data_IF_352262805176
#
_entry.id   IF_352262805176
#
_cell.length_a   1.000
_cell.length_b   1.000
_cell.length_c   1.000
_cell.angle_alpha   90.00
_cell.angle_beta   90.00
_cell.angle_gamma   90.00
#
_symmetry.space_group_name_H-M   'P 1'
#
loop_
_entity.id
_entity.type
_entity.pdbx_description
1 polymer ?
#
# COMPACT_ATOMS: atom_id res chain seq x y z
N UNK A 1 15.04 -18.82 47.51
CA UNK A 1 13.99 -17.68 47.56
C UNK A 1 14.26 -16.39 48.15
N UNK A 2 13.86 -15.21 47.65
CA UNK A 2 13.80 -14.82 46.22
C UNK A 2 14.88 -13.67 45.69
N UNK A 3 15.29 -13.51 44.68
CA UNK A 3 15.64 -13.30 43.93
C UNK A 3 15.61 -11.14 44.06
N UNK A 4 16.50 -10.49 44.23
CA UNK A 4 16.42 -8.78 44.33
C UNK A 4 16.72 -8.40 42.93
N UNK A 5 15.50 -8.09 41.91
CA UNK A 5 15.32 -7.35 41.06
C UNK A 5 15.92 -5.80 40.89
N UNK A 6 17.06 -5.74 39.94
CA UNK A 6 17.58 -4.36 40.26
C UNK A 6 16.26 -3.60 38.61
N UNK A 7 15.73 -2.57 38.85
CA UNK A 7 15.44 -2.14 37.78
C UNK A 7 16.24 -0.85 37.37
N UNK A 8 16.59 -0.83 36.06
CA UNK A 8 17.30 0.01 35.05
C UNK A 8 16.59 0.82 34.31
N UNK A 9 16.59 2.27 34.42
CA UNK A 9 15.60 3.47 34.12
C UNK A 9 15.44 3.73 32.61
N UNK A 10 14.48 3.15 32.02
CA UNK A 10 13.72 3.38 30.77
C UNK A 10 13.91 5.16 31.06
N UNK A 11 15.34 5.41 29.48
CA UNK A 11 15.89 6.66 29.31
C UNK A 11 14.80 6.88 28.50
N UNK A 12 14.43 8.71 28.91
CA UNK A 12 13.50 9.72 28.54
C UNK A 12 13.69 9.89 27.16
N UNK A 13 14.84 9.98 26.57
CA UNK A 13 15.33 10.00 24.96
C UNK A 13 14.59 9.72 24.16
N UNK A 14 14.10 8.25 24.28
CA UNK A 14 13.60 7.26 22.73
C UNK A 14 12.33 7.90 22.60
N UNK A 15 11.33 8.94 23.46
CA UNK A 15 10.39 8.89 23.18
C UNK A 15 10.09 10.21 22.02
N UNK A 16 10.96 10.95 21.70
CA UNK A 16 11.20 12.06 20.85
C UNK A 16 11.23 12.03 19.69
N UNK A 17 11.46 10.73 18.79
CA UNK A 17 12.08 9.98 17.71
C UNK A 17 10.68 9.77 17.10
N UNK A 18 9.58 9.59 17.64
CA UNK A 18 8.28 8.70 17.51
C UNK A 18 7.07 10.14 17.08
N UNK A 19 7.55 11.24 17.14
CA UNK A 19 6.87 12.63 16.51
C UNK A 19 6.84 13.72 15.47
N UNK A 20 7.68 13.13 14.74
CA UNK A 20 7.96 13.75 13.29
C UNK A 20 7.72 13.41 11.83
N UNK A 21 6.87 12.06 11.86
CA UNK A 21 6.92 11.57 10.63
C UNK A 21 5.68 11.05 10.16
N UNK A 22 4.36 12.19 10.77
CA UNK A 22 3.44 11.55 9.60
C UNK A 22 2.85 13.13 9.48
N UNK A 23 2.07 12.81 8.11
CA UNK A 23 1.83 13.96 7.49
C UNK A 23 1.86 14.57 5.78
N UNK A 24 3.41 14.96 5.87
CA UNK A 24 3.47 15.53 3.81
C UNK A 24 3.48 14.62 2.79
N UNK A 25 3.65 13.19 3.30
CA UNK A 25 4.38 12.54 2.01
C UNK A 25 3.24 11.57 1.53
N UNK A 26 1.83 11.57 2.19
CA UNK A 26 1.01 10.93 1.85
C UNK A 26 -0.07 11.45 0.88
N UNK A 27 0.32 12.84 0.52
CA UNK A 27 -0.53 13.50 -0.40
C UNK A 27 0.03 13.31 -1.93
N UNK A 28 1.26 13.20 -2.05
CA UNK A 28 1.92 12.96 -2.87
C UNK A 28 1.81 11.83 -3.60
N UNK A 29 1.74 10.43 -3.30
CA UNK A 29 1.20 9.12 -3.64
C UNK A 29 0.05 9.49 -4.05
N UNK A 30 -0.56 10.18 -3.27
CA UNK A 30 -2.57 9.91 -3.85
C UNK A 30 -2.76 10.24 -4.90
N UNK A 31 -2.03 11.44 -5.26
CA UNK A 31 -2.69 12.14 -6.35
C UNK A 31 -2.21 11.54 -7.96
N UNK A 32 -0.91 10.58 -7.90
CA UNK A 32 -0.26 10.33 -8.96
C UNK A 32 -1.37 8.70 -9.41
N UNK A 33 -2.41 8.51 -8.58
CA UNK A 33 -2.63 7.66 -9.35
C UNK A 33 -4.28 7.80 -9.95
N UNK A 34 -4.79 9.44 -9.98
CA UNK A 34 -6.02 9.71 -10.40
C UNK A 34 -4.95 9.86 -12.36
N UNK A 35 -4.10 9.90 -12.18
CA UNK A 35 -3.54 10.88 -13.48
C UNK A 35 -3.24 9.61 -14.52
N UNK A 36 -2.93 8.34 -14.38
CA UNK A 36 -3.37 6.90 -14.97
C UNK A 36 -4.45 6.80 -15.67
N UNK A 37 -5.82 7.07 -14.77
CA UNK A 37 -7.06 7.02 -15.58
C UNK A 37 -7.62 8.02 -16.72
N UNK A 38 -6.51 8.51 -17.06
CA UNK A 38 -6.34 9.99 -18.62
C UNK A 38 -5.69 9.02 -19.59
N UNK A 39 -4.57 8.09 -19.05
CA UNK A 39 -4.13 7.52 -20.35
C UNK A 39 -4.62 6.63 -21.13
N UNK A 40 -5.82 5.56 -20.99
CA UNK A 40 -6.05 5.05 -21.18
C UNK A 40 -7.62 4.97 -21.79
N UNK A 41 -8.02 6.43 -22.13
CA UNK A 41 -8.56 7.06 -23.31
C UNK A 41 -8.22 7.23 -24.21
N UNK A 42 -7.09 7.58 -24.29
CA UNK A 42 -6.47 8.13 -25.81
C UNK A 42 -6.34 7.00 -27.04
N UNK A 43 -5.95 5.75 -26.10
CA UNK A 43 -5.19 4.72 -27.54
C UNK A 43 -6.69 3.83 -27.57
N UNK A 44 -7.68 4.08 -27.79
CA UNK A 44 -8.61 3.72 -28.08
C UNK A 44 -9.54 3.96 -29.76
N UNK A 45 -8.79 4.87 -29.77
CA UNK A 45 -9.13 5.88 -31.68
C UNK A 45 -8.21 4.70 -32.86
N UNK A 46 -7.27 4.50 -32.63
CA UNK A 46 -6.58 4.05 -33.75
C UNK A 46 -6.34 2.58 -34.11
N UNK A 47 -7.47 1.69 -34.26
CA UNK A 47 -6.97 -0.01 -34.52
C UNK A 47 -8.28 -0.66 -35.32
N UNK A 48 -7.89 -0.19 -36.77
CA UNK A 48 -9.51 -0.93 -37.41
C UNK A 48 -8.40 -2.58 -37.51
N UNK A 49 -8.97 -3.48 -37.63
CA UNK A 49 -8.66 -4.83 -37.81
C UNK A 49 -9.05 -5.26 -39.07
N UNK A 50 -8.18 -6.08 -40.02
CA UNK A 50 -8.15 -7.01 -40.36
C UNK A 50 -6.89 -8.22 -40.45
N UNK A 51 -7.69 -9.61 -40.94
CA UNK A 51 -6.94 -10.77 -40.46
C UNK A 51 -7.89 -11.95 -39.63
N UNK A 52 -8.68 -11.94 -40.03
CA UNK A 52 -9.21 -13.65 -40.21
C UNK A 52 -8.40 -14.66 -39.16
N UNK A 53 -9.21 -15.32 -38.95
CA UNK A 53 -9.03 -16.58 -37.84
C UNK A 53 -8.36 -17.79 -38.49
N UNK A 54 -7.87 -18.52 -37.70
CA UNK A 54 -7.89 -19.82 -38.13
C UNK A 54 -7.61 -21.21 -36.36
N UNK A 55 -8.41 -21.52 -35.75
CA UNK A 55 -8.02 -23.14 -35.43
C UNK A 55 -7.75 -22.91 -33.61
N UNK A 56 -9.57 -23.26 -33.45
CA UNK A 56 -9.64 -24.12 -32.20
C UNK A 56 -8.79 -24.33 -30.93
N UNK A 57 -9.65 -24.50 -30.05
CA UNK A 57 -9.53 -25.18 -28.84
C UNK A 57 -9.08 -24.05 -27.36
N UNK A 58 -9.47 -22.92 -27.49
CA UNK A 58 -8.83 -21.44 -26.46
C UNK A 58 -10.12 -21.06 -25.98
N UNK A 59 -11.34 -21.64 -25.91
CA UNK A 59 -12.92 -21.44 -25.10
C UNK A 59 -13.54 -21.78 -23.82
N UNK A 60 -12.26 -22.75 -23.28
CA UNK A 60 -12.54 -23.69 -22.10
C UNK A 60 -11.76 -23.46 -20.40
N UNK A 61 -10.51 -22.45 -21.11
CA UNK A 61 -9.24 -22.16 -19.88
C UNK A 61 -9.93 -20.69 -19.66
N UNK A 62 -10.91 -20.19 -20.52
CA UNK A 62 -10.52 -18.77 -20.77
C UNK A 62 -11.99 -18.21 -19.87
N UNK A 63 -12.63 -19.03 -19.58
CA UNK A 63 -14.15 -19.31 -18.38
C UNK A 63 -13.48 -19.11 -16.91
N UNK A 64 -12.49 -19.81 -16.57
CA UNK A 64 -12.47 -19.71 -15.35
C UNK A 64 -11.27 -18.61 -15.10
N UNK A 65 -10.42 -18.10 -15.59
CA UNK A 65 -9.69 -16.69 -15.24
C UNK A 65 -10.41 -15.74 -15.65
N UNK A 66 -11.62 -15.60 -16.60
CA UNK A 66 -12.09 -14.69 -16.41
C UNK A 66 -12.96 -14.28 -15.28
N UNK A 67 -13.70 -15.22 -14.03
CA UNK A 67 -14.27 -14.90 -13.13
C UNK A 67 -12.70 -14.69 -12.01
N UNK A 68 -12.03 -15.16 -12.11
CA UNK A 68 -10.38 -14.52 -11.00
C UNK A 68 -10.30 -13.15 -11.29
N UNK A 69 -10.18 -12.72 -12.85
CA UNK A 69 -9.70 -11.28 -13.36
C UNK A 69 -11.21 -10.67 -13.25
N UNK A 70 -12.32 -11.13 -12.96
CA UNK A 70 -13.65 -10.06 -12.44
C UNK A 70 -13.33 -10.09 -10.86
N UNK A 71 -12.97 -10.93 -10.06
CA UNK A 71 -13.21 -10.57 -8.90
C UNK A 71 -11.93 -9.67 -8.02
N UNK A 72 -10.89 -9.73 -8.90
CA UNK A 72 -9.98 -8.88 -8.52
C UNK A 72 -10.06 -6.90 -9.11
N UNK A 73 -11.07 -7.05 -10.54
CA UNK A 73 -11.36 -5.68 -10.97
C UNK A 73 -12.84 -5.44 -10.13
N UNK A 74 -13.64 -6.13 -9.50
CA UNK A 74 -14.29 -5.96 -8.75
C UNK A 74 -13.98 -5.46 -7.05
N UNK A 75 -12.93 -6.02 -6.76
CA UNK A 75 -12.05 -5.86 -5.64
C UNK A 75 -11.49 -4.23 -6.00
N UNK A 76 -10.99 -4.29 -7.25
CA UNK A 76 -11.12 -2.55 -7.13
C UNK A 76 -12.09 -1.84 -8.04
N UNK A 77 -12.75 -2.27 -8.08
CA UNK A 77 -14.14 -1.34 -8.51
C UNK A 77 -15.12 -1.14 -7.27
N UNK A 78 -15.05 -1.88 -5.94
CA UNK A 78 -15.71 -1.86 -4.85
C UNK A 78 -15.01 -0.65 -3.85
N UNK A 79 -14.70 0.52 -4.32
CA UNK A 79 -14.98 1.71 -3.81
C UNK A 79 -15.03 3.09 -4.00
N UNK A 80 -16.02 2.87 -5.22
CA UNK A 80 -16.56 4.18 -5.65
C UNK A 80 -17.86 3.93 -4.52
N UNK A 81 -17.98 5.30 -3.60
CA UNK A 81 -18.62 5.30 -2.80
C UNK A 81 -19.63 5.99 -3.62
N UNK A 82 -21.17 5.47 -3.59
CA UNK A 82 -22.22 6.11 -4.42
C UNK A 82 -22.47 7.52 -3.66
N UNK A 83 -21.86 8.26 -3.35
CA UNK A 83 -21.26 9.66 -2.85
C UNK A 83 -22.39 10.80 -3.68
N UNK A 84 -23.54 10.41 -4.20
CA UNK A 84 -24.65 11.56 -4.52
C UNK A 84 -25.57 11.46 -4.74
N UNK A 85 -26.30 10.79 -3.05
CA UNK A 85 -27.66 11.27 -2.92
C UNK A 85 -28.16 11.29 -1.67
N UNK A 86 -26.95 10.85 -0.63
CA UNK A 86 -27.40 10.49 1.27
C UNK A 86 -26.69 12.31 1.79
N UNK A 87 -25.75 12.55 0.57
CA UNK A 87 -24.90 13.94 0.96
C UNK A 87 -26.32 15.42 1.17
N UNK A 88 -26.69 15.71 0.68
CA UNK A 88 -27.53 17.15 0.96
C UNK A 88 -28.60 16.53 1.96
N UNK A 89 -29.26 15.70 1.95
CA UNK A 89 -30.14 15.17 3.05
C UNK A 89 -29.52 15.66 4.08
N UNK A 90 -28.61 14.65 4.66
CA UNK A 90 -28.00 15.30 5.58
C UNK A 90 -27.81 16.32 6.01
N UNK A 91 -27.23 17.23 5.16
CA UNK A 91 -26.89 18.76 5.34
C UNK A 91 -28.38 19.82 5.72
N UNK A 92 -29.47 18.96 4.95
CA UNK A 92 -30.61 19.59 5.08
C UNK A 92 -30.90 19.71 6.43
N UNK A 93 -31.01 18.26 6.89
CA UNK A 93 -31.30 17.57 7.80
C UNK A 93 -30.66 18.07 9.01
N UNK A 94 -29.33 18.28 9.26
CA UNK A 94 -28.46 19.22 10.34
C UNK A 94 -28.37 20.52 10.47
N UNK A 95 -29.02 21.02 9.08
CA UNK A 95 -29.77 23.10 9.15
C UNK A 95 -30.64 22.95 9.90
N UNK A 96 -31.74 21.85 9.82
CA UNK A 96 -32.94 21.69 10.67
C UNK A 96 -33.18 21.54 11.86
N UNK A 97 -31.91 21.00 12.51
CA UNK A 97 -31.42 20.45 13.72
C UNK A 97 -30.99 21.32 14.17
N UNK A 98 -29.93 22.85 13.57
CA UNK A 98 -29.27 23.32 13.76
C UNK A 98 -30.16 24.76 14.40
N UNK A 99 -31.09 24.91 13.37
CA UNK A 99 -32.40 25.63 13.83
C UNK A 99 -33.37 25.65 14.51
N UNK A 100 -33.73 23.93 15.15
CA UNK A 100 -34.41 23.78 16.20
C UNK A 100 -33.65 23.32 17.56
N UNK A 101 -32.40 23.73 17.22
CA UNK A 101 -31.27 23.72 18.52
C UNK A 101 -31.37 25.50 18.98
N UNK A 102 -31.58 25.88 18.25
CA UNK A 102 -31.62 27.85 18.51
C UNK A 102 -32.57 28.40 18.58
N UNK A 103 -33.62 27.36 18.19
CA UNK A 103 -35.19 28.06 18.84
C UNK A 103 -35.15 27.89 20.23
N UNK A 104 -35.00 26.31 20.19
CA UNK A 104 -35.26 25.86 22.44
C UNK A 104 -34.34 26.73 22.89
N UNK A 105 -33.01 26.87 22.25
CA UNK A 105 -32.16 27.58 23.07
C UNK A 105 -32.70 29.25 23.62
N UNK A 106 -33.85 29.90 22.50
CA UNK A 106 -33.65 31.09 22.67
C UNK A 106 -35.44 31.09 23.68
N UNK A 107 -35.73 29.29 23.86
CA UNK A 107 -37.45 29.44 25.06
C UNK A 107 -36.95 28.80 26.16
N UNK A 108 -35.54 28.81 26.42
CA UNK A 108 -35.02 28.05 27.89
C UNK A 108 -34.78 29.50 28.46
N UNK A 109 -35.03 29.66 29.97
CA UNK A 109 -34.85 30.58 31.22
C UNK A 109 -33.54 30.46 31.34
N UNK A 110 -33.21 32.11 31.60
CA UNK A 110 -31.64 32.39 31.37
C UNK A 110 -30.64 31.69 32.67
N UNK A 111 -31.69 31.36 33.96
CA UNK A 111 -30.74 30.40 34.78
C UNK A 111 -30.63 28.89 33.89
N UNK A 112 -31.52 28.72 33.25
CA UNK A 112 -30.97 27.37 32.76
C UNK A 112 -30.10 27.17 31.70
N UNK A 113 -30.11 28.33 30.86
CA UNK A 113 -28.89 28.87 29.43
C UNK A 113 -27.48 29.09 30.39
N UNK A 114 -27.62 29.64 31.75
CA UNK A 114 -26.48 29.67 32.23
C UNK A 114 -26.08 28.47 32.81
N UNK A 115 -26.84 27.13 33.62
CA UNK A 115 -26.28 26.00 33.62
C UNK A 115 -25.58 25.20 32.65
N UNK A 116 -26.48 25.12 31.59
CA UNK A 116 -26.30 24.30 30.55
C UNK A 116 -24.94 25.08 29.94
N UNK A 117 -24.27 26.36 29.92
CA UNK A 117 -23.16 26.63 29.61
C UNK A 117 -21.90 26.98 30.27
N UNK A 118 -22.05 26.86 31.48
CA UNK A 118 -21.01 26.62 32.69
C UNK A 118 -20.86 25.49 32.72
N UNK A 119 -21.61 24.43 33.11
CA UNK A 119 -21.71 22.61 33.69
C UNK A 119 -21.59 22.04 32.26
N UNK A 120 -22.77 21.75 31.85
CA UNK A 120 -23.21 21.11 30.82
C UNK A 120 -22.47 20.70 29.07
N UNK A 121 -21.95 22.14 29.05
CA UNK A 121 -21.23 22.22 27.40
C UNK A 121 -19.45 21.61 28.10
N UNK A 122 -18.63 22.19 28.89
CA UNK A 122 -17.66 21.62 29.77
C UNK A 122 -17.55 19.88 29.83
N UNK A 123 -18.65 19.61 30.69
CA UNK A 123 -18.78 18.10 30.43
C UNK A 123 -18.52 17.07 29.44
N UNK A 124 -19.71 17.92 28.26
CA UNK A 124 -19.84 17.13 27.25
C UNK A 124 -18.41 17.00 26.27
N UNK A 125 -17.96 18.17 26.16
CA UNK A 125 -16.64 18.38 25.70
C UNK A 125 -15.70 17.11 25.79
N UNK A 126 -15.48 16.82 27.75
CA UNK A 126 -14.43 16.48 27.98
C UNK A 126 -14.98 14.69 27.92
N UNK A 127 -16.14 14.16 27.57
CA UNK A 127 -17.09 13.44 27.83
C UNK A 127 -16.18 12.65 26.24
N UNK A 128 -16.47 13.52 24.90
CA UNK A 128 -15.85 13.73 23.89
C UNK A 128 -14.64 13.52 23.65
N UNK A 129 -13.81 14.12 24.32
CA UNK A 129 -12.13 14.08 24.33
C UNK A 129 -11.88 13.25 24.44
N UNK A 130 -11.95 12.25 26.09
CA UNK A 130 -12.16 11.46 26.29
C UNK A 130 -12.32 10.14 25.95
N UNK A 131 -13.39 10.42 25.22
CA UNK A 131 -14.08 9.40 23.75
C UNK A 131 -13.35 9.02 22.46
N UNK A 132 -12.65 10.00 22.28
CA UNK A 132 -11.60 9.86 21.24
C UNK A 132 -10.50 9.51 21.31
N UNK A 133 -10.03 9.96 22.78
CA UNK A 133 -8.58 9.88 23.29
C UNK A 133 -8.29 8.06 23.59
N UNK A 134 -9.63 7.56 23.70
CA UNK A 134 -10.07 5.84 23.71
C UNK A 134 -9.79 5.48 22.48
N UNK A 135 -10.61 5.80 21.72
CA UNK A 135 -11.19 5.20 20.54
C UNK A 135 -10.35 4.93 19.37
N UNK A 136 -8.88 6.11 19.68
CA UNK A 136 -7.90 5.80 18.36
C UNK A 136 -6.93 4.82 18.66
N UNK A 137 -6.55 5.11 20.05
CA UNK A 137 -5.51 3.71 20.23
C UNK A 137 -6.21 2.40 20.40
N UNK A 138 -7.40 2.30 20.50
CA UNK A 138 -8.45 0.71 20.94
C UNK A 138 -8.62 0.43 19.03
N UNK A 139 -9.02 1.51 18.08
CA UNK A 139 -8.79 0.98 16.59
C UNK A 139 -7.26 0.75 15.98
N UNK A 140 -6.42 1.23 16.68
CA UNK A 140 -5.21 1.37 16.33
C UNK A 140 -5.02 -0.04 16.32
N UNK A 141 -4.87 -0.73 17.90
CA UNK A 141 -4.45 -1.82 18.84
C UNK A 141 -5.15 -2.83 17.91
N UNK A 142 -6.76 -2.87 17.66
CA UNK A 142 -7.46 -3.98 16.42
C UNK A 142 -7.04 -4.09 15.36
N UNK A 143 -6.60 -2.46 14.64
CA UNK A 143 -6.10 -2.90 13.34
C UNK A 143 -4.64 -3.35 12.46
N UNK A 144 -3.84 -3.10 14.20
CA UNK A 144 -2.48 -4.26 14.74
C UNK A 144 -2.34 -5.42 14.71
N UNK A 145 -4.19 -5.85 15.65
CA UNK A 145 -4.25 -7.19 15.94
C UNK A 145 -4.51 -7.73 14.46
N UNK A 146 -5.37 -7.35 14.09
CA UNK A 146 -5.65 -7.96 12.52
C UNK A 146 -4.78 -8.10 11.60
N UNK A 147 -3.77 -7.44 11.44
CA UNK A 147 -2.65 -7.44 10.54
C UNK A 147 -1.57 -8.32 10.84
N UNK A 148 -1.48 -8.98 12.63
CA UNK A 148 -0.74 -9.52 13.16
C UNK A 148 -0.88 -11.01 12.53
N UNK A 149 -3.01 -11.09 12.95
CA UNK A 149 -3.22 -12.34 12.32
C UNK A 149 -3.22 -12.80 10.78
N UNK A 150 -3.71 -12.07 10.02
CA UNK A 150 -3.15 -12.43 8.86
C UNK A 150 -1.58 -12.86 8.49
N UNK A 151 -0.77 -12.10 8.85
CA UNK A 151 0.51 -12.56 8.51
C UNK A 151 0.85 -13.73 9.43
N UNK A 152 0.49 -14.13 10.48
CA UNK A 152 0.63 -15.64 11.13
C UNK A 152 -0.05 -16.72 9.95
N UNK A 153 -1.51 -16.06 9.34
CA UNK A 153 -2.40 -17.19 8.77
C UNK A 153 -1.35 -17.41 7.79
N UNK A 154 -1.09 -16.43 6.63
CA UNK A 154 -0.45 -16.53 5.70
C UNK A 154 1.38 -17.12 5.67
N UNK A 155 1.86 -17.30 6.98
CA UNK A 155 2.74 -18.02 7.49
C UNK A 155 2.94 -19.00 7.05
N UNK A 156 2.31 -19.64 7.29
CA UNK A 156 1.60 -21.29 7.85
C UNK A 156 1.13 -21.72 7.01
N UNK A 157 0.20 -20.74 6.00
CA UNK A 157 -0.15 -21.41 4.48
C UNK A 157 1.57 -21.56 4.06
N UNK A 158 2.18 -20.20 4.26
CA UNK A 158 3.31 -20.43 2.99
C UNK A 158 4.11 -21.80 3.15
N UNK A 159 4.93 -21.82 4.35
CA UNK A 159 5.21 -23.13 4.93
C UNK A 159 4.60 -24.68 4.52
N UNK A 160 3.16 -24.98 4.46
CA UNK A 160 2.45 -25.82 4.11
C UNK A 160 1.98 -25.74 2.44
N UNK A 161 2.16 -24.93 1.51
CA UNK A 161 1.99 -25.01 0.36
C UNK A 161 3.57 -25.81 -0.42
N UNK A 162 3.25 -26.94 -1.36
CA UNK A 162 4.63 -27.33 -2.15
C UNK A 162 4.14 -26.34 -3.39
N UNK A 163 3.18 -25.82 -4.02
CA UNK A 163 2.98 -25.69 -5.12
C UNK A 163 3.80 -24.29 -5.68
N UNK A 164 4.49 -23.92 -6.56
CA UNK A 164 5.55 -22.86 -6.61
C UNK A 164 4.75 -21.63 -7.06
N UNK A 165 3.59 -21.71 -8.02
CA UNK A 165 2.86 -20.46 -8.66
C UNK A 165 2.24 -19.76 -7.15
N UNK A 166 1.62 -20.80 -6.40
CA UNK A 166 0.54 -20.20 -4.97
C UNK A 166 1.57 -20.66 -4.44
N UNK A 167 2.55 -20.55 -3.77
CA UNK A 167 3.75 -19.53 -2.89
C UNK A 167 4.36 -18.72 -3.63
N UNK A 168 4.36 -18.32 -4.83
CA UNK A 168 4.87 -17.00 -5.16
C UNK A 168 3.46 -16.24 -4.98
N UNK A 169 2.04 -16.52 -4.85
CA UNK A 169 1.08 -15.48 -4.44
C UNK A 169 1.09 -14.87 -3.14
N UNK A 170 1.40 -16.43 -2.44
CA UNK A 170 1.76 -16.28 -1.07
C UNK A 170 2.84 -15.44 -0.49
N UNK A 171 3.85 -15.47 -1.65
CA UNK A 171 4.72 -14.39 -1.01
C UNK A 171 4.90 -13.11 -1.03
N UNK A 172 3.93 -12.70 -2.42
CA UNK A 172 3.44 -11.41 -2.55
C UNK A 172 2.66 -11.20 -1.86
N UNK A 173 1.58 -11.61 -1.29
CA UNK A 173 0.34 -11.24 0.13
C UNK A 173 1.66 -11.27 1.30
N UNK A 174 2.12 -11.87 1.58
CA UNK A 174 3.05 -11.57 2.46
C UNK A 174 3.16 -10.05 3.18
N UNK A 175 4.01 -9.59 1.32
CA UNK A 175 5.49 -8.32 1.75
C UNK A 175 4.21 -7.51 1.97
N UNK A 176 3.55 -7.65 0.52
CA UNK A 176 2.21 -6.41 1.08
C UNK A 176 1.80 -6.20 1.98
N UNK A 177 1.27 -7.58 2.63
CA UNK A 177 0.33 -7.33 4.08
C UNK A 177 1.63 -6.67 4.90
N UNK A 178 2.58 -6.77 5.00
CA UNK A 178 3.76 -6.24 5.69
C UNK A 178 4.40 -4.81 5.43
N UNK A 179 3.85 -4.48 4.33
CA UNK A 179 4.01 -3.10 4.43
C UNK A 179 5.22 -2.60 3.37
N UNK A 180 5.68 -4.05 2.91
CA UNK A 180 7.46 -3.70 2.71
C UNK A 180 8.46 -3.89 3.54
N UNK A 181 7.91 -4.01 4.72
CA UNK A 181 9.06 -4.03 6.05
C UNK A 181 9.46 -6.01 5.73
N UNK A 182 10.64 -6.07 6.46
CA UNK A 182 11.17 -7.00 6.83
C UNK A 182 11.06 -7.84 7.89
N UNK A 183 10.58 -7.18 8.84
CA UNK A 183 10.30 -7.04 10.67
C UNK A 183 9.13 -8.46 10.19
N UNK A 184 9.30 -9.69 11.68
CA UNK A 184 8.60 -10.15 12.08
C UNK A 184 9.04 -11.88 10.67
N UNK A 185 9.79 -11.65 9.42
CA UNK A 185 9.59 -12.54 8.34
C UNK A 185 11.18 -13.17 8.23
N UNK A 186 12.21 -12.80 9.30
CA UNK A 186 13.13 -13.01 9.07
C UNK A 186 13.65 -14.67 8.54
N UNK A 187 12.69 -15.78 9.84
CA UNK A 187 12.81 -16.73 9.56
C UNK A 187 12.27 -17.30 7.45
N UNK A 188 12.05 -16.77 6.97
CA UNK A 188 11.42 -17.04 5.11
C UNK A 188 11.93 -15.94 4.64
N UNK A 189 12.81 -15.39 5.41
CA UNK A 189 13.71 -14.32 3.92
C UNK A 189 14.09 -15.12 3.02
N UNK A 190 15.75 -16.00 3.48
CA UNK A 190 16.35 -16.97 2.20
C UNK A 190 15.60 -17.46 1.48
N UNK A 191 14.26 -18.40 2.12
CA UNK A 191 13.05 -19.09 1.16
C UNK A 191 12.75 -17.71 -0.07
N UNK A 192 11.90 -16.90 0.79
CA UNK A 192 11.35 -15.79 -0.13
C UNK A 192 12.80 -15.34 -1.44
N UNK A 193 13.69 -14.96 -0.74
CA UNK A 193 15.05 -14.67 -1.76
C UNK A 193 15.15 -15.58 -2.96
N UNK A 194 14.93 -16.74 -2.81
CA UNK A 194 15.28 -17.85 -3.58
C UNK A 194 14.23 -18.08 -4.46
N UNK A 195 12.89 -17.40 -3.91
CA UNK A 195 12.06 -17.61 -5.13
C UNK A 195 11.72 -16.61 -6.00
N UNK A 196 12.16 -15.54 -5.11
CA UNK A 196 12.06 -14.41 -6.25
C UNK A 196 12.87 -14.43 -7.03
N UNK A 197 14.51 -14.23 -6.71
CA UNK A 197 14.95 -14.33 -7.41
C UNK A 197 15.21 -15.37 -8.88
N UNK A 198 14.56 -16.78 -8.41
CA UNK A 198 14.43 -17.57 -9.37
C UNK A 198 13.07 -17.13 -10.16
N UNK A 199 11.96 -17.02 -9.61
CA UNK A 199 10.97 -15.83 -10.47
C UNK A 199 11.23 -14.51 -11.33
N UNK A 200 12.12 -13.90 -10.91
CA UNK A 200 12.54 -12.65 -11.81
C UNK A 200 13.56 -13.46 -13.04
N UNK A 201 14.30 -14.40 -13.15
CA UNK A 201 15.38 -15.26 -13.69
C UNK A 201 14.40 -15.81 -14.73
N UNK A 202 13.18 -16.61 -14.57
CA UNK A 202 12.43 -17.64 -15.61
C UNK A 202 11.30 -17.21 -15.82
N UNK A 203 10.37 -16.27 -15.95
CA UNK A 203 8.99 -16.13 -16.67
C UNK A 203 9.06 -16.06 -18.02
N UNK A 204 8.31 -16.81 -18.58
CA UNK A 204 7.71 -16.62 -19.80
C UNK A 204 6.27 -16.92 -20.00
N UNK A 205 5.95 -15.51 -21.02
CA UNK A 205 4.73 -15.32 -21.84
C UNK A 205 4.48 -13.77 -20.68
N UNK A 206 2.98 -12.93 -21.45
CA UNK A 206 2.42 -11.93 -20.95
C UNK A 206 2.23 -11.55 -19.78
N UNK A 207 1.82 -12.56 -19.05
CA UNK A 207 1.62 -12.14 -17.12
C UNK A 207 2.53 -11.94 -16.78
N UNK A 208 3.82 -11.76 -17.31
CA UNK A 208 5.46 -12.18 -16.49
C UNK A 208 5.93 -10.85 -16.42
N UNK A 209 5.60 -9.76 -17.45
CA UNK A 209 6.31 -8.43 -16.99
C UNK A 209 5.72 -8.10 -15.71
N UNK A 210 4.31 -8.36 -15.82
CA UNK A 210 4.00 -8.17 -14.16
C UNK A 210 4.54 -8.91 -12.95
N UNK A 211 4.67 -10.07 -13.18
CA UNK A 211 5.65 -10.98 -12.00
C UNK A 211 7.11 -10.79 -12.01
N UNK A 212 7.72 -10.59 -13.25
CA UNK A 212 9.12 -10.24 -12.90
C UNK A 212 9.19 -8.63 -11.91
N UNK A 213 8.87 -7.86 -12.60
CA UNK A 213 8.31 -6.57 -11.60
C UNK A 213 8.26 -6.30 -10.61
N UNK A 214 6.97 -7.62 -10.22
CA UNK A 214 6.90 -7.65 -8.92
C UNK A 214 8.30 -8.33 -7.79
N UNK A 215 8.45 -9.37 -8.41
CA UNK A 215 9.88 -9.73 -7.94
C UNK A 215 11.20 -8.77 -7.92
N UNK A 216 11.31 -8.43 -8.69
CA UNK A 216 12.56 -7.37 -9.08
C UNK A 216 12.10 -5.99 -7.56
N UNK A 217 10.73 -5.58 -7.57
CA UNK A 217 10.19 -4.77 -6.70
C UNK A 217 10.79 -5.43 -4.65
N UNK A 218 10.12 -6.78 -4.72
CA UNK A 218 10.21 -7.44 -3.60
C UNK A 218 11.63 -7.66 -3.22
N UNK A 219 12.53 -8.09 -3.75
CA UNK A 219 13.88 -8.41 -3.93
C UNK A 219 14.23 -7.22 -3.36
N UNK A 220 14.45 -6.41 -3.57
CA UNK A 220 14.92 -4.63 -3.17
C UNK A 220 14.27 -4.54 -1.73
N UNK A 221 12.86 -4.85 -1.53
CA UNK A 221 12.27 -4.88 0.06
C UNK A 221 12.94 -5.94 0.99
N UNK A 222 13.91 -6.40 0.84
CA UNK A 222 14.18 -7.89 1.53
C UNK A 222 15.78 -7.25 2.09
N UNK A 223 16.05 -6.16 1.63
CA UNK A 223 17.19 -5.52 2.35
C UNK A 223 18.64 -6.35 2.22
N UNK A 224 18.83 -7.45 0.72
CA UNK A 224 19.79 -8.23 0.73
C UNK A 224 20.72 -7.76 -0.27
N UNK A 225 21.66 -6.95 -0.77
CA UNK A 225 22.35 -6.55 -1.64
C UNK A 225 23.07 -7.57 -2.36
N UNK A 226 22.79 -9.09 -2.24
CA UNK A 226 23.00 -9.84 -2.94
C UNK A 226 22.78 -9.60 -4.11
N UNK A 227 21.41 -9.65 -4.04
CA UNK A 227 20.37 -9.19 -5.39
C UNK A 227 20.99 -8.17 -6.21
N UNK A 228 21.87 -7.05 -5.67
CA UNK A 228 21.93 -6.14 -6.93
C UNK A 228 22.36 -6.53 -8.23
N UNK A 229 23.23 -7.33 -8.54
CA UNK A 229 23.66 -7.91 -9.66
C UNK A 229 21.99 -8.33 -10.58
N UNK A 230 21.66 -9.09 -10.13
CA UNK A 230 20.11 -9.58 -10.81
C UNK A 230 19.05 -8.38 -10.69
N UNK A 231 18.91 -7.38 -9.71
CA UNK A 231 18.21 -5.99 -10.17
C UNK A 231 18.96 -4.87 -11.49
N UNK A 232 20.20 -5.32 -11.66
CA UNK A 232 20.90 -4.55 -12.62
C UNK A 232 20.04 -4.80 -14.32
N UNK A 233 20.33 -6.18 -14.04
CA UNK A 233 19.85 -6.56 -15.30
C UNK A 233 18.42 -6.51 -15.36
N UNK A 234 17.06 -6.73 -14.45
CA UNK A 234 15.90 -6.44 -14.49
C UNK A 234 16.04 -4.39 -14.58
N UNK A 235 16.57 -3.86 -15.31
CA UNK A 235 16.79 -2.41 -15.18
C UNK A 235 16.94 -2.01 -16.74
N UNK A 236 17.45 -3.19 -17.49
CA UNK A 236 17.58 -3.44 -18.29
C UNK A 236 16.85 -4.23 -19.65
N UNK A 237 15.82 -4.54 -18.92
CA UNK A 237 14.07 -5.27 -19.09
C UNK A 237 13.81 -5.00 -20.58
N UNK A 238 13.22 -5.37 -21.42
CA UNK A 238 12.41 -5.26 -22.33
C UNK A 238 10.93 -4.80 -21.65
N UNK A 239 10.30 -4.61 -20.89
CA UNK A 239 9.13 -4.27 -20.49
C UNK A 239 9.23 -2.81 -19.36
N UNK A 240 8.71 -1.89 -19.52
CA UNK A 240 9.16 -0.70 -18.61
C UNK A 240 8.60 -1.42 -17.32
N UNK A 241 7.67 -1.67 -16.54
CA UNK A 241 7.00 -2.01 -15.47
C UNK A 241 8.28 -2.59 -14.67
N UNK A 242 9.21 -3.68 -15.38
CA UNK A 242 9.50 -3.93 -14.80
C UNK A 242 11.53 -3.65 -14.39
N UNK A 243 11.77 -2.62 -15.57
CA UNK A 243 12.55 -1.58 -15.44
C UNK A 243 12.38 -0.57 -14.23
N UNK A 244 11.17 -0.27 -14.20
CA UNK A 244 10.60 0.50 -12.73
C UNK A 244 10.66 -0.25 -11.73
N UNK A 245 10.20 -1.10 -11.50
CA UNK A 245 10.10 -1.80 -10.81
C UNK A 245 11.79 -2.73 -9.96
N UNK A 246 12.60 -2.69 -10.97
CA UNK A 246 14.06 -3.07 -10.53
C UNK A 246 15.10 -1.45 -10.39
N UNK A 247 14.92 -0.71 -10.86
CA UNK A 247 15.10 1.10 -10.15
C UNK A 247 14.47 1.24 -8.74
N UNK A 248 12.98 1.01 -8.69
CA UNK A 248 12.74 1.37 -7.26
C UNK A 248 13.32 0.16 -6.06
N UNK A 249 13.14 -0.95 -6.60
CA UNK A 249 14.30 -2.05 -5.54
C UNK A 249 16.22 -1.72 -5.53
N UNK A 250 16.21 -1.45 -6.34
CA UNK A 250 17.98 -0.82 -6.19
C UNK A 250 17.81 0.55 -5.32
N UNK A 251 17.07 1.50 -5.27
CA UNK A 251 16.65 2.65 -4.52
C UNK A 251 16.86 2.13 -3.27
N UNK A 252 15.71 1.13 -2.74
CA UNK A 252 15.26 0.53 -1.51
C UNK A 252 17.04 -0.09 -0.76
N UNK A 253 17.78 -0.68 -1.80
CA UNK A 253 18.99 -1.28 -1.03
C UNK A 253 20.16 0.14 -0.75
N UNK A 254 19.91 0.91 -1.69
CA UNK A 254 20.87 2.22 -1.52
C UNK A 254 22.10 1.36 -2.56
N UNK A 255 21.68 0.89 -3.82
CA UNK A 255 22.89 0.20 -4.02
C UNK A 255 23.82 1.38 -5.18
N UNK A 256 24.33 1.89 -4.74
CA UNK A 256 25.71 2.82 -4.83
C UNK A 256 26.03 2.64 -6.26
N UNK A 257 26.40 1.74 -6.66
CA UNK A 257 27.30 0.78 -7.70
C UNK A 257 26.20 1.12 -8.83
N UNK A 258 25.02 0.70 -8.68
CA UNK A 258 23.81 1.23 -9.44
C UNK A 258 23.86 2.87 -10.35
N UNK A 259 24.16 3.65 -9.20
CA UNK A 259 24.35 5.45 -9.28
C UNK A 259 24.04 5.22 -11.46
N UNK A 260 25.52 4.55 -12.05
CA UNK A 260 25.19 4.93 -13.55
C UNK A 260 24.26 4.53 -14.29
N UNK A 261 24.01 3.17 -14.05
CA UNK A 261 22.69 2.57 -14.73
C UNK A 261 21.46 3.42 -14.11
N UNK A 262 21.67 3.93 -13.00
CA UNK A 262 19.66 4.79 -12.53
C UNK A 262 19.84 6.37 -13.50
N UNK A 263 21.28 6.94 -13.44
CA UNK A 263 21.04 7.99 -14.44
C UNK A 263 20.98 7.81 -16.03
N UNK A 264 21.87 6.85 -16.39
CA UNK A 264 20.79 6.59 -17.75
C UNK A 264 19.75 6.11 -18.41
N UNK A 265 19.17 5.38 -16.92
CA UNK A 265 17.72 5.00 -17.26
C UNK A 265 17.11 6.20 -16.54
N UNK A 266 17.54 7.73 -15.96
CA UNK A 266 16.85 8.51 -15.76
C UNK A 266 16.51 9.58 -16.91
N UNK A 267 17.57 9.55 -17.62
CA UNK A 267 18.23 10.59 -18.74
C UNK A 267 17.29 10.03 -20.15
N UNK A 268 17.61 8.50 -20.22
CA UNK A 268 17.36 8.06 -21.79
C UNK A 268 16.42 7.14 -21.39
N UNK A 269 15.68 6.58 -20.61
CA UNK A 269 14.46 5.47 -20.91
C UNK A 269 13.26 6.17 -21.64
N UNK A 270 12.53 5.34 -22.28
CA UNK A 270 11.46 5.92 -23.01
C UNK A 270 10.33 6.04 -22.40
N UNK A 271 10.13 5.14 -21.40
CA UNK A 271 8.98 5.25 -20.49
C UNK A 271 9.19 6.27 -19.27
N UNK A 272 8.29 7.30 -18.86
CA UNK A 272 7.85 8.07 -17.99
C UNK A 272 8.20 7.90 -16.41
N UNK A 273 8.18 6.55 -15.98
CA UNK A 273 7.72 6.07 -14.78
C UNK A 273 9.08 5.53 -14.52
N UNK A 274 9.66 4.81 -15.72
CA UNK A 274 10.93 4.29 -15.47
C UNK A 274 12.22 5.96 -15.38
N UNK A 275 11.57 6.78 -15.75
CA UNK A 275 12.86 7.61 -15.76
C UNK A 275 12.67 8.59 -14.05
N UNK A 276 11.49 8.41 -13.83
CA UNK A 276 11.02 8.90 -12.63
C UNK A 276 11.55 8.42 -11.59
N UNK A 277 11.18 6.76 -11.58
CA UNK A 277 11.63 5.98 -10.53
C UNK A 277 12.79 5.80 -10.34
N UNK A 278 14.07 5.56 -11.68
CA UNK A 278 15.12 5.77 -11.39
C UNK A 278 15.95 7.44 -10.99
N UNK A 279 15.07 8.57 -11.23
CA UNK A 279 15.48 9.78 -10.37
C UNK A 279 15.24 9.14 -8.50
N UNK A 280 13.87 8.80 -8.42
CA UNK A 280 13.88 8.64 -6.76
C UNK A 280 14.40 7.86 -6.16
N UNK A 281 15.21 6.21 -7.45
CA UNK A 281 16.05 5.82 -6.61
C UNK A 281 17.45 6.52 -6.26
N UNK A 282 18.07 7.24 -7.31
CA UNK A 282 19.01 8.19 -7.13
C UNK A 282 19.74 9.17 -6.09
N UNK A 283 18.18 9.58 -5.74
CA UNK A 283 17.62 10.80 -4.73
C UNK A 283 17.99 9.63 -2.78
N UNK A 284 17.42 8.62 -3.33
CA UNK A 284 17.91 7.71 -1.70
C UNK A 284 19.50 6.80 -1.56
N UNK A 285 20.07 6.68 -2.87
CA UNK A 285 21.50 7.05 -2.51
C UNK A 285 22.29 7.95 -2.39
N UNK A 286 21.86 9.46 -2.15
CA UNK A 286 22.37 10.26 -1.56
C UNK A 286 22.41 10.36 -0.39
N UNK A 287 21.00 10.07 0.56
CA UNK A 287 20.94 10.13 1.61
C UNK A 287 21.54 8.51 2.59
#
# INVERSE_FOLDING_TARGET
MPRRLAHPGADRSQLLIFLSLTGQDFNRVWLLGQSQVNYSRHRRRNLHPSITLSGGSRLERDSLTANQLRSYDFFLMTKQPQQGQMVPVLFVALIILIIVVGWIWKRLSVEAQDYIVDQAVPMTIIGLVGALLLFIPIKMLRCRQVRSQERTRLLTLFHRETVQEKRLELVFALLENNEYHIDGLESVVPALKELLATTLQRALGDKQHRIRGMAASHLGALQDRSVVPLLLKALEDDHAYVRACAALGLGRLRATEARERLKAAMDHDWDQTVRSRAREALERLRT
#
